data_IF_890191308400
#
_entry.id   IF_890191308400
#
_cell.length_a   1.000
_cell.length_b   1.000
_cell.length_c   1.000
_cell.angle_alpha   90.00
_cell.angle_beta   90.00
_cell.angle_gamma   90.00
#
_symmetry.space_group_name_H-M   'P 1'
#
loop_
_entity.id
_entity.type
_entity.pdbx_description
1 polymer ?
#
# COMPACT_ATOMS: atom_id res chain seq x y z
N UNK A 1 -4.73 0.76 25.52
CA UNK A 1 -4.95 -0.17 24.24
C UNK A 1 -6.26 1.25 23.33
N UNK A 2 -5.74 1.52 22.52
CA UNK A 2 -6.49 2.72 21.68
C UNK A 2 -7.70 1.56 21.17
N UNK A 3 -9.10 2.85 21.21
CA UNK A 3 -9.71 1.74 20.31
C UNK A 3 -9.91 2.03 18.95
N UNK A 4 -10.88 0.79 18.23
CA UNK A 4 -10.87 0.88 16.86
C UNK A 4 -11.02 2.22 16.35
N UNK A 5 -12.00 2.95 16.83
CA UNK A 5 -12.27 4.12 16.53
C UNK A 5 -11.68 5.36 16.22
N UNK A 6 -10.75 5.55 17.33
CA UNK A 6 -9.58 6.16 17.76
C UNK A 6 -8.42 6.33 16.26
N UNK A 7 -7.86 4.85 16.47
CA UNK A 7 -7.11 4.59 15.20
C UNK A 7 -7.69 4.79 13.85
N UNK A 8 -8.62 4.48 13.67
CA UNK A 8 -9.48 4.98 12.17
C UNK A 8 -9.53 6.33 11.98
N UNK A 9 -9.23 7.17 12.92
CA UNK A 9 -9.52 9.21 12.79
C UNK A 9 -8.02 9.18 12.27
N UNK A 10 -6.96 8.28 12.99
CA UNK A 10 -5.22 8.67 12.51
C UNK A 10 -5.02 8.44 11.38
N UNK A 11 -6.00 7.88 9.76
CA UNK A 11 -5.97 7.38 8.63
C UNK A 11 -5.41 8.97 8.28
N UNK A 12 -4.26 9.13 8.01
CA UNK A 12 -4.73 10.37 6.99
C UNK A 12 -4.76 10.80 5.53
N UNK A 13 -5.21 11.94 4.89
CA UNK A 13 -6.08 11.56 3.60
C UNK A 13 -4.33 12.06 2.52
N UNK A 14 -4.34 11.18 1.56
CA UNK A 14 -3.66 11.38 0.09
C UNK A 14 -3.30 12.76 0.07
N UNK A 15 -1.85 12.83 0.07
CA UNK A 15 -1.28 14.38 -0.87
C UNK A 15 -1.34 14.99 -1.49
N UNK A 16 -2.11 15.55 -2.52
CA UNK A 16 -2.06 15.62 -4.05
C UNK A 16 -1.43 16.23 -4.23
N UNK A 17 -0.57 17.43 -3.41
CA UNK A 17 0.34 18.12 -4.16
C UNK A 17 1.44 17.61 -4.13
N UNK A 18 2.24 16.71 -3.33
CA UNK A 18 3.33 15.28 -3.63
C UNK A 18 2.61 14.82 -4.69
N UNK A 19 1.97 13.88 -5.00
CA UNK A 19 1.18 13.29 -6.25
C UNK A 19 1.48 14.15 -7.57
N UNK A 20 1.23 15.49 -7.43
CA UNK A 20 1.47 16.76 -8.42
C UNK A 20 2.78 16.91 -8.86
N UNK A 21 4.11 16.93 -7.95
CA UNK A 21 5.52 17.12 -7.73
C UNK A 21 5.97 15.76 -8.49
N UNK A 22 5.22 14.35 -8.15
CA UNK A 22 6.27 13.23 -8.64
C UNK A 22 5.45 13.50 -9.93
N UNK A 23 4.01 13.44 -10.46
CA UNK A 23 3.93 13.22 -11.84
C UNK A 23 4.89 14.27 -12.52
N UNK A 24 5.05 15.49 -11.98
CA UNK A 24 5.97 17.05 -13.20
C UNK A 24 7.64 16.20 -12.75
N UNK A 25 7.68 15.26 -12.32
CA UNK A 25 9.17 15.06 -12.15
C UNK A 25 9.28 13.57 -13.22
N UNK A 26 8.28 12.66 -13.33
CA UNK A 26 8.63 11.46 -13.93
C UNK A 26 8.26 11.87 -15.40
N UNK A 27 6.94 13.04 -15.70
CA UNK A 27 6.76 13.21 -17.11
C UNK A 27 8.32 13.99 -17.76
N UNK A 28 9.22 14.52 -16.81
CA UNK A 28 10.46 15.39 -17.36
C UNK A 28 11.39 14.28 -17.54
N UNK A 29 11.54 13.10 -17.26
CA UNK A 29 12.56 12.16 -17.00
C UNK A 29 13.01 11.58 -18.69
N UNK A 30 13.78 11.40 -19.08
CA UNK A 30 14.57 10.88 -20.24
C UNK A 30 13.93 9.82 -21.28
N UNK A 31 12.55 10.24 -21.20
CA UNK A 31 11.19 8.84 -21.49
C UNK A 31 10.21 9.38 -22.12
N UNK A 32 9.53 8.74 -23.14
CA UNK A 32 8.21 9.64 -23.23
C UNK A 32 7.05 9.25 -22.66
N UNK A 33 6.86 10.67 -22.62
CA UNK A 33 5.47 10.30 -21.51
C UNK A 33 4.27 9.41 -21.14
N UNK A 34 4.49 8.73 -20.20
CA UNK A 34 3.59 7.82 -19.76
C UNK A 34 3.93 6.03 -20.59
N UNK A 35 5.38 6.64 -20.67
CA UNK A 35 5.89 4.85 -21.59
C UNK A 35 5.97 4.22 -20.38
N UNK A 36 6.19 4.07 -19.37
CA UNK A 36 6.41 3.44 -18.14
C UNK A 36 5.34 2.94 -17.24
N UNK A 37 3.79 3.23 -17.96
CA UNK A 37 2.40 2.85 -17.44
C UNK A 37 2.30 2.91 -16.41
N UNK A 38 2.02 1.69 -15.67
CA UNK A 38 1.68 0.90 -14.79
C UNK A 38 2.68 1.85 -13.21
N UNK A 39 3.81 1.92 -13.63
CA UNK A 39 5.32 2.19 -12.92
C UNK A 39 5.17 3.45 -12.59
N UNK A 40 4.69 4.41 -13.48
CA UNK A 40 4.42 5.89 -13.46
C UNK A 40 3.52 6.50 -12.01
N UNK A 41 2.14 5.05 -12.56
CA UNK A 41 1.23 5.20 -11.90
C UNK A 41 1.39 5.00 -10.22
N UNK A 42 2.25 4.16 -10.00
CA UNK A 42 2.49 3.85 -8.74
C UNK A 42 3.28 4.83 -8.01
N UNK A 43 4.26 5.15 -8.77
CA UNK A 43 5.42 5.73 -8.05
C UNK A 43 4.86 7.25 -7.42
N UNK A 44 3.72 7.71 -8.36
CA UNK A 44 2.98 9.02 -8.11
C UNK A 44 1.95 8.48 -6.86
N UNK A 45 1.24 7.36 -6.53
CA UNK A 45 0.72 6.55 -6.03
C UNK A 45 1.37 6.98 -4.01
N UNK A 46 3.06 6.30 -4.46
CA UNK A 46 3.61 6.09 -3.25
C UNK A 46 4.23 7.60 -3.04
N UNK A 47 4.48 8.51 -3.81
CA UNK A 47 4.65 9.71 -3.22
C UNK A 47 3.64 10.14 -2.50
N UNK A 48 2.06 10.31 -2.92
CA UNK A 48 1.01 10.53 -2.19
C UNK A 48 1.21 10.61 -0.40
N UNK A 49 1.58 9.12 -0.26
CA UNK A 49 1.56 8.95 1.23
C UNK A 49 2.44 9.71 1.63
N UNK A 50 1.60 9.92 3.17
CA UNK A 50 1.77 10.80 4.15
C UNK A 50 3.10 10.46 4.81
N UNK A 51 3.03 9.22 5.20
CA UNK A 51 4.18 8.37 6.07
C UNK A 51 5.33 8.55 5.31
N UNK A 52 5.68 8.92 3.44
CA UNK A 52 6.58 8.70 2.80
C UNK A 52 7.37 9.73 2.51
N UNK A 53 6.65 10.95 3.13
CA UNK A 53 7.27 12.53 3.11
C UNK A 53 7.08 12.66 1.25
N UNK A 54 6.52 12.38 0.18
CA UNK A 54 6.99 12.55 -0.88
C UNK A 54 8.11 11.83 -1.65
N UNK A 55 8.81 10.85 -1.07
CA UNK A 55 9.91 10.44 -1.17
C UNK A 55 9.88 9.10 -0.82
N UNK A 56 9.68 8.11 -1.71
CA UNK A 56 9.25 6.23 -1.71
C UNK A 56 10.83 6.26 -0.67
N UNK A 57 10.66 5.73 -0.05
CA UNK A 57 11.55 4.83 1.20
C UNK A 57 11.35 3.71 1.27
N UNK A 58 11.85 2.88 0.50
CA UNK A 58 11.46 1.10 0.40
C UNK A 58 12.56 0.15 1.12
N UNK A 59 13.34 0.81 1.64
CA UNK A 59 14.38 0.12 2.33
C UNK A 59 13.74 -0.89 3.48
N UNK A 60 13.20 -0.87 4.30
CA UNK A 60 12.19 -1.70 5.51
C UNK A 60 11.47 -1.99 4.55
N UNK A 61 11.37 -3.14 4.67
CA UNK A 61 9.52 -3.98 4.10
C UNK A 61 9.07 -4.80 5.27
N UNK A 62 8.17 -5.02 5.67
CA UNK A 62 7.51 -6.57 6.58
C UNK A 62 6.42 -7.23 5.58
N UNK A 63 6.07 -8.41 5.31
CA UNK A 63 5.46 -9.21 5.26
C UNK A 63 4.92 -9.80 7.08
N UNK A 64 3.60 -9.67 7.43
CA UNK A 64 2.74 -10.28 7.84
C UNK A 64 2.01 -10.94 8.18
N UNK A 65 2.09 -12.75 8.47
CA UNK A 65 1.81 -13.38 8.20
C UNK A 65 0.48 -13.92 9.72
N UNK A 66 -0.84 -13.81 9.14
CA UNK A 66 -1.38 -13.88 10.26
C UNK A 66 -2.28 -15.54 10.07
N UNK A 67 -2.08 -16.46 11.26
CA UNK A 67 -2.48 -17.68 11.58
C UNK A 67 -3.69 -18.11 12.26
N UNK A 68 -4.26 -18.73 11.65
CA UNK A 68 -5.57 -19.17 12.46
C UNK A 68 -6.34 -20.38 11.99
N UNK A 69 -6.68 -21.33 13.03
CA UNK A 69 -7.26 -22.74 12.62
C UNK A 69 -9.30 -21.85 12.61
N UNK A 70 -10.19 -22.30 11.53
CA UNK A 70 -11.61 -22.13 11.30
C UNK A 70 -12.17 -23.23 11.98
N UNK A 71 -13.07 -22.80 12.94
CA UNK A 71 -14.21 -24.00 13.34
C UNK A 71 -14.98 -24.46 12.81
N UNK A 72 -15.16 -24.38 11.14
CA UNK A 72 -15.98 -24.25 10.17
C UNK A 72 -15.51 -25.43 9.06
N UNK A 73 -14.09 -25.72 9.40
CA UNK A 73 -13.18 -27.21 8.84
C UNK A 73 -13.80 -28.43 9.40
N UNK A 74 -14.87 -28.52 10.44
CA UNK A 74 -15.50 -29.55 10.94
C UNK A 74 -17.29 -29.89 10.06
N UNK A 75 -17.14 -28.76 9.30
CA UNK A 75 -18.32 -29.45 8.65
C UNK A 75 -17.86 -29.78 7.08
N UNK A 76 -16.60 -30.42 6.88
CA UNK A 76 -15.92 -30.75 5.68
C UNK A 76 -15.93 -29.91 4.49
N UNK A 77 -15.62 -29.12 4.36
CA UNK A 77 -15.55 -27.75 3.94
C UNK A 77 -13.98 -27.77 3.25
N UNK A 78 -13.18 -28.18 3.61
CA UNK A 78 -11.89 -28.40 3.62
C UNK A 78 -10.88 -29.64 3.08
N UNK A 79 -10.44 -29.47 1.97
CA UNK A 79 -9.32 -30.20 0.97
C UNK A 79 -8.18 -30.58 2.26
N UNK A 80 -7.83 -29.49 3.20
CA UNK A 80 -6.62 -29.90 3.55
C UNK A 80 -7.01 -30.81 5.28
N UNK A 81 -6.16 -31.29 5.38
CA UNK A 81 -5.97 -31.80 6.81
C UNK A 81 -6.22 -30.75 8.03
N UNK A 82 -6.57 -30.45 8.82
CA UNK A 82 -6.37 -30.06 10.03
C UNK A 82 -4.68 -29.85 11.12
N UNK A 83 -4.38 -30.89 10.87
CA UNK A 83 -3.10 -30.82 11.80
C UNK A 83 -1.76 -31.53 10.98
#
# INVERSE_FOLDING_TARGET
MQTLADLLNTIPAIDPAAMSRAQRHIDGLLKPVGSLGRLEALAIQLAGMPGLNGIPHVSKKAVLVMCADHGVWEEGVAISPKK
#
